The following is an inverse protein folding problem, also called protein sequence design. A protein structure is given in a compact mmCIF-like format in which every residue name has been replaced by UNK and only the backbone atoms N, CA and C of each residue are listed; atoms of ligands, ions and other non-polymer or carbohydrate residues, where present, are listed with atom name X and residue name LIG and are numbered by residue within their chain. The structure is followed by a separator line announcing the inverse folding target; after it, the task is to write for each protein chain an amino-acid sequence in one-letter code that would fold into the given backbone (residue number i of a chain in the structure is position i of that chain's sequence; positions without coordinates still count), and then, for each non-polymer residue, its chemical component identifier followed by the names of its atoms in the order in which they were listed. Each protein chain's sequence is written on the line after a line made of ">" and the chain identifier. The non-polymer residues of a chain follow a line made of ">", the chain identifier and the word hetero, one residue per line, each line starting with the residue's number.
data_IF_745151121387
#
_entry.id   IF_745151121387
#
_cell.length_a   1.000
_cell.length_b   1.000
_cell.length_c   1.000
_cell.angle_alpha   90.00
_cell.angle_beta   90.00
_cell.angle_gamma   90.00
#
_symmetry.space_group_name_H-M   'P 1'
#
loop_
_entity.id
_entity.type
_entity.pdbx_description
1 polymer ?
#
# COMPACT_ATOMS: atom_id res chain seq x y z
N UNK A 1 4.73 -25.37 -16.48
CA UNK A 1 4.41 -24.12 -17.75
C UNK A 1 3.39 -22.91 -16.65
N UNK A 2 3.45 -21.68 -16.43
CA UNK A 2 2.47 -20.58 -16.09
C UNK A 2 1.46 -21.00 -16.88
N UNK A 3 1.86 -20.49 -17.95
CA UNK A 3 0.17 -20.59 -19.05
C UNK A 3 -0.66 -21.34 -18.99
N UNK A 4 -0.99 -22.41 -17.91
CA UNK A 4 -1.41 -23.92 -17.49
C UNK A 4 -2.22 -23.68 -16.20
N UNK A 5 -1.28 -22.41 -15.56
CA UNK A 5 -1.85 -22.38 -13.79
C UNK A 5 -3.01 -21.24 -14.05
N UNK A 6 -3.98 -21.06 -13.25
CA UNK A 6 -4.91 -20.03 -12.45
C UNK A 6 -4.13 -19.25 -12.03
N UNK A 7 -4.26 -17.59 -12.51
CA UNK A 7 -3.72 -16.49 -11.01
C UNK A 7 -4.66 -16.21 -10.77
N UNK A 8 -4.60 -15.76 -9.54
CA UNK A 8 -5.20 -14.52 -9.08
C UNK A 8 -4.00 -13.62 -8.46
N UNK A 9 -5.04 -12.25 -8.35
CA UNK A 9 -4.46 -11.00 -8.07
C UNK A 9 -5.22 -10.42 -7.09
N UNK A 10 -5.07 -9.90 -6.20
CA UNK A 10 -5.73 -8.88 -5.07
C UNK A 10 -6.54 -7.70 -5.53
N UNK A 11 -5.52 -7.16 -6.51
CA UNK A 11 -6.42 -5.82 -7.09
C UNK A 11 -5.88 -5.42 -8.64
N UNK A 12 -6.47 -4.29 -8.72
CA UNK A 12 -7.04 -3.76 -10.78
C UNK A 12 -4.84 -3.54 -10.67
N UNK A 13 -4.21 -2.62 -9.79
CA UNK A 13 -3.13 -2.68 -10.44
C UNK A 13 -2.05 -4.33 -10.56
N UNK A 14 -1.98 -5.05 -9.86
CA UNK A 14 -1.38 -6.15 -9.85
C UNK A 14 -1.76 -6.84 -11.06
N UNK A 15 -2.89 -6.66 -11.61
CA UNK A 15 -3.89 -7.46 -12.77
C UNK A 15 -3.24 -6.76 -13.52
N UNK A 16 -3.08 -5.33 -14.09
CA UNK A 16 -2.68 -4.70 -15.00
C UNK A 16 -1.11 -5.34 -15.01
N UNK A 17 -0.20 -5.24 -14.32
CA UNK A 17 0.92 -5.11 -14.29
C UNK A 17 0.99 -6.66 -15.03
N UNK A 18 0.61 -7.76 -14.18
CA UNK A 18 0.43 -9.13 -15.28
C UNK A 18 0.15 -9.49 -16.66
N UNK A 19 -0.96 -8.57 -16.69
CA UNK A 19 -1.52 -8.94 -17.77
C UNK A 19 -0.84 -7.73 -19.31
N UNK A 20 0.13 -6.68 -18.57
CA UNK A 20 0.71 -6.45 -19.45
C UNK A 20 2.25 -7.24 -20.40
N UNK A 21 2.23 -8.43 -19.00
CA UNK A 21 3.28 -9.03 -19.73
C UNK A 21 2.53 -10.37 -20.38
N UNK A 22 1.65 -10.05 -21.00
CA UNK A 22 1.07 -10.87 -21.93
C UNK A 22 0.51 -12.45 -20.96
N UNK A 23 0.38 -12.25 -19.64
CA UNK A 23 -0.20 -13.35 -18.72
C UNK A 23 -1.68 -12.93 -18.67
N UNK A 24 -2.66 -13.71 -18.66
CA UNK A 24 -4.03 -13.59 -18.19
C UNK A 24 -4.33 -13.87 -16.52
N UNK A 25 -4.86 -13.05 -16.01
CA UNK A 25 -5.65 -13.26 -14.56
C UNK A 25 -6.80 -13.64 -14.34
N UNK A 26 -7.10 -14.79 -14.04
CA UNK A 26 -8.42 -15.57 -13.75
C UNK A 26 -9.37 -15.23 -12.77
N UNK A 27 -8.91 -14.50 -11.64
CA UNK A 27 -9.42 -14.36 -10.78
C UNK A 27 -9.07 -13.19 -9.90
N UNK A 28 -9.81 -12.35 -10.02
CA UNK A 28 -9.67 -10.79 -9.19
C UNK A 28 -10.98 -10.27 -8.34
N UNK A 29 -10.83 -10.17 -7.15
CA UNK A 29 -12.26 -9.72 -6.49
C UNK A 29 -12.75 -8.77 -6.82
N UNK A 30 -14.31 -8.54 -7.33
CA UNK A 30 -14.82 -7.97 -7.87
C UNK A 30 -14.98 -6.19 -7.23
N UNK A 31 -14.98 -5.94 -5.40
CA UNK A 31 -14.67 -5.20 -4.93
C UNK A 31 -13.95 -5.53 -3.41
N UNK A 32 -13.29 -4.22 -2.75
CA UNK A 32 -12.59 -4.62 -1.59
C UNK A 32 -11.25 -4.98 -1.48
N UNK A 33 -10.50 -5.17 -2.52
CA UNK A 33 -8.76 -5.28 -2.68
C UNK A 33 -8.26 -5.76 -1.78
N UNK A 34 -8.71 -6.65 -1.20
CA UNK A 34 -7.83 -7.50 0.24
C UNK A 34 -7.84 -9.04 0.42
N UNK A 35 -7.24 -9.45 1.32
CA UNK A 35 -7.33 -10.54 1.90
C UNK A 35 -8.57 -11.44 1.80
N UNK A 36 -9.41 -10.71 2.55
CA UNK A 36 -10.59 -11.45 2.82
C UNK A 36 -11.52 -11.19 1.17
N UNK A 37 -11.74 -10.38 0.64
CA UNK A 37 -12.18 -10.38 -0.97
C UNK A 37 -11.41 -11.37 -1.81
N UNK A 38 -10.50 -11.69 -1.84
CA UNK A 38 -9.28 -12.51 -2.49
C UNK A 38 -10.03 -14.32 -2.31
N UNK A 39 -10.23 -14.12 -0.99
CA UNK A 39 -10.67 -15.53 -0.46
C UNK A 39 -12.08 -15.61 -0.97
N UNK A 40 -12.72 -14.90 -0.96
CA UNK A 40 -14.07 -15.19 -1.39
C UNK A 40 -14.32 -15.31 -2.26
N UNK A 41 -13.48 -14.90 -3.71
CA UNK A 41 -13.43 -14.89 -4.61
C UNK A 41 -12.59 -16.52 -5.59
N UNK A 42 -11.70 -16.84 -3.92
CA UNK A 42 -10.74 -18.09 -3.99
C UNK A 42 -12.08 -19.30 -4.17
N UNK A 43 -13.05 -18.96 -3.01
CA UNK A 43 -13.93 -20.25 -2.36
C UNK A 43 -15.21 -20.52 -3.31
N UNK A 44 -14.88 -19.89 -4.41
CA UNK A 44 -16.07 -20.50 -4.98
C UNK A 44 -15.54 -21.10 -6.33
N UNK A 45 -13.66 -21.34 -6.43
CA UNK A 45 -13.16 -22.34 -6.96
C UNK A 45 -12.82 -23.39 -6.07
N UNK A 46 -12.52 -24.86 -6.74
CA UNK A 46 -12.62 -25.49 -5.48
C UNK A 46 -11.03 -26.03 -5.27
N UNK A 47 -10.68 -25.36 -4.31
CA UNK A 47 -9.13 -25.59 -3.79
C UNK A 47 -8.99 -26.21 -2.68
N UNK A 48 -9.89 -26.98 -2.47
CA UNK A 48 -9.05 -28.52 -1.66
C UNK A 48 -8.42 -29.07 -2.64
N UNK A 49 -7.35 -29.82 -1.71
CA UNK A 49 -6.45 -30.33 -2.52
C UNK A 49 -5.53 -29.54 -3.53
N UNK A 50 -5.84 -28.93 -3.88
CA UNK A 50 -4.98 -27.43 -4.39
C UNK A 50 -4.07 -26.85 -4.06
N UNK A 51 -2.59 -27.00 -4.74
CA UNK A 51 -1.38 -26.24 -4.26
C UNK A 51 -1.42 -24.77 -4.56
N UNK A 52 -1.67 -23.80 -3.50
CA UNK A 52 -1.42 -22.60 -4.55
C UNK A 52 0.24 -22.32 -3.93
N UNK A 53 0.72 -21.32 -4.53
CA UNK A 53 1.95 -20.24 -4.16
C UNK A 53 1.38 -18.93 -4.26
N UNK A 54 1.56 -18.59 -2.72
CA UNK A 54 1.43 -17.21 -2.57
C UNK A 54 2.51 -16.03 -2.89
N UNK A 55 2.88 -15.28 -3.89
CA UNK A 55 3.66 -14.30 -4.33
C UNK A 55 3.59 -13.71 -3.28
N UNK A 56 4.71 -12.97 -2.66
CA UNK A 56 4.32 -11.64 -1.64
C UNK A 56 5.76 -11.08 -1.96
N UNK A 57 5.72 -10.18 -0.79
CA UNK A 57 6.60 -9.10 -0.18
C UNK A 57 7.01 -10.21 1.30
N UNK A 58 8.23 -9.80 1.94
CA UNK A 58 8.44 -10.37 3.17
C UNK A 58 7.91 -10.38 4.26
N UNK A 59 7.10 -10.84 5.20
CA UNK A 59 6.49 -10.78 5.96
C UNK A 59 5.02 -10.09 5.73
N UNK A 60 4.28 -9.84 6.50
CA UNK A 60 2.76 -9.39 6.43
C UNK A 60 1.90 -10.76 7.39
N UNK A 61 0.29 -10.66 6.91
CA UNK A 61 -0.25 -11.59 7.63
C UNK A 61 -0.60 -12.65 6.82
N UNK A 62 -0.24 -13.73 7.74
CA UNK A 62 -1.07 -15.24 7.20
C UNK A 62 -2.47 -15.78 6.95
N UNK A 63 -2.90 -14.78 7.34
CA UNK A 63 -5.03 -14.81 7.58
C UNK A 63 -5.06 -15.59 6.09
N UNK A 64 -5.11 -15.37 4.86
CA UNK A 64 -4.83 -15.76 3.76
C UNK A 64 -4.84 -17.40 3.45
N UNK A 65 -3.74 -17.73 3.28
CA UNK A 65 -2.62 -18.91 3.83
C UNK A 65 -3.72 -19.61 5.15
N UNK A 66 -3.82 -18.78 5.75
CA UNK A 66 -4.55 -20.04 7.01
C UNK A 66 -6.13 -20.67 6.70
N UNK A 67 -6.65 -19.53 6.12
CA UNK A 67 -7.83 -19.64 5.85
C UNK A 67 -8.27 -20.70 4.30
N UNK A 68 -7.25 -20.40 3.47
CA UNK A 68 -7.09 -21.56 2.10
C UNK A 68 -6.60 -22.98 2.82
N UNK A 69 -5.63 -22.92 3.31
CA UNK A 69 -5.32 -24.66 4.85
C UNK A 69 -6.42 -24.90 4.86
N UNK A 70 -7.17 -24.29 5.70
CA UNK A 70 -8.34 -24.58 6.51
C UNK A 70 -9.65 -24.82 5.41
N UNK A 71 -9.39 -24.45 4.39
CA UNK A 71 -9.80 -25.08 3.30
C UNK A 71 -9.68 -26.42 2.59
N UNK A 72 -8.46 -27.19 3.30
CA UNK A 72 -8.05 -27.74 2.40
C UNK A 72 -6.84 -28.05 1.19
N UNK A 73 -6.30 -26.90 0.88
CA UNK A 73 -5.26 -26.51 0.01
C UNK A 73 -4.13 -26.62 0.52
N UNK A 74 -2.67 -27.01 -0.21
CA UNK A 74 -1.60 -26.90 0.32
C UNK A 74 -0.82 -25.47 -0.30
N UNK A 75 -0.73 -24.78 0.68
CA UNK A 75 0.00 -22.97 0.42
C UNK A 75 1.26 -23.03 1.19
N UNK A 76 1.98 -22.60 -0.58
CA UNK A 76 3.42 -22.40 -0.46
C UNK A 76 3.26 -20.57 -0.46
N UNK A 77 4.43 -20.09 0.03
CA UNK A 77 4.96 -18.62 -0.22
C UNK A 77 5.89 -18.61 -1.43
N UNK A 78 6.11 -17.60 -1.94
CA UNK A 78 7.16 -17.20 -2.60
C UNK A 78 7.63 -15.23 -2.28
N UNK A 79 8.33 -15.12 -1.27
CA UNK A 79 8.48 -14.11 -1.21
C UNK A 79 9.81 -13.55 -1.90
N UNK A 80 9.11 -12.72 -2.59
CA UNK A 80 10.19 -12.04 -3.99
C UNK A 80 10.56 -10.49 -3.88
N UNK A 81 10.57 -10.19 -2.64
CA UNK A 81 10.60 -8.58 -1.96
C UNK A 81 10.27 -7.86 -0.49
N UNK A 82 11.46 -7.41 -0.36
CA UNK A 82 11.47 -7.00 1.52
C UNK A 82 11.55 -5.10 1.23
N UNK A 83 10.26 -4.46 2.04
CA UNK A 83 10.04 -3.67 2.80
C UNK A 83 11.20 -3.09 3.46
N UNK A 84 11.88 -2.04 3.00
CA UNK A 84 13.13 -1.78 4.08
C UNK A 84 13.16 0.28 4.30
N UNK A 85 13.12 0.67 5.42
CA UNK A 85 13.35 1.88 5.51
C UNK A 85 14.58 1.75 4.63
N UNK A 86 14.81 3.41 3.70
CA UNK A 86 16.13 3.40 2.71
C UNK A 86 16.94 4.13 3.38
N UNK A 87 18.32 3.63 3.20
CA UNK A 87 19.56 4.46 4.24
C UNK A 87 19.78 5.71 3.31
N UNK A 88 19.10 6.62 3.43
CA UNK A 88 19.32 8.19 3.49
C UNK A 88 20.16 8.47 4.47
N UNK A 89 20.85 9.42 3.86
CA UNK A 89 22.33 10.08 5.15
C UNK A 89 20.94 11.56 5.36
N UNK A 90 21.49 12.22 6.82
CA UNK A 90 21.26 13.32 7.16
C UNK A 90 21.01 14.45 6.08
N UNK A 91 22.71 14.44 5.45
CA UNK A 91 22.73 15.28 4.46
C UNK A 91 22.06 15.08 2.90
N UNK A 92 21.31 14.01 2.75
CA UNK A 92 20.31 14.07 1.34
C UNK A 92 19.04 14.84 1.84
N UNK A 93 19.02 14.51 3.35
CA UNK A 93 17.50 14.81 3.90
C UNK A 93 17.59 16.60 3.67
N UNK A 94 18.59 16.94 4.11
CA UNK A 94 18.66 18.72 4.59
C UNK A 94 18.67 18.91 2.80
N UNK A 95 19.62 18.24 2.33
CA UNK A 95 19.61 18.57 0.11
C UNK A 95 18.00 18.64 -0.35
N UNK A 96 17.22 17.81 0.22
CA UNK A 96 15.93 18.41 -0.51
C UNK A 96 15.05 19.59 0.00
N UNK A 97 15.74 19.74 1.31
CA UNK A 97 15.20 21.19 1.84
C UNK A 97 13.77 20.90 2.52
N UNK A 98 13.54 19.94 3.14
CA UNK A 98 12.14 19.61 3.60
C UNK A 98 11.97 20.22 4.59
N UNK A 99 12.64 21.50 5.33
CA UNK A 99 12.08 22.66 6.22
C UNK A 99 11.50 24.01 5.21
N UNK A 100 11.84 24.07 4.27
CA UNK A 100 11.55 25.51 3.41
C UNK A 100 11.15 24.96 1.77
N UNK A 101 11.50 23.99 1.72
CA UNK A 101 10.78 23.62 0.30
C UNK A 101 9.62 22.29 -0.05
N UNK A 102 9.50 21.86 1.42
CA UNK A 102 8.25 21.36 1.12
C UNK A 102 6.83 22.22 1.66
N UNK A 103 5.72 22.32 0.87
CA UNK A 103 4.68 22.64 0.76
C UNK A 103 3.90 21.86 1.34
N UNK A 104 3.62 20.27 0.61
CA UNK A 104 2.74 19.37 0.54
C UNK A 104 3.15 18.15 0.90
N UNK A 105 2.92 16.95 1.68
CA UNK A 105 3.43 16.17 2.34
C UNK A 105 2.26 14.64 1.60
N UNK A 106 2.71 13.45 0.58
CA UNK A 106 2.14 12.80 0.87
C UNK A 106 1.85 11.48 0.89
N UNK A 107 1.09 10.85 1.91
CA UNK A 107 1.35 9.15 2.54
C UNK A 107 0.67 8.19 1.98
N UNK A 108 1.17 7.28 1.52
CA UNK A 108 0.55 6.05 1.01
C UNK A 108 0.26 4.76 1.59
N UNK A 109 1.24 4.88 3.07
CA UNK A 109 0.96 3.48 3.66
C UNK A 109 1.37 4.09 5.18
N UNK A 110 1.18 3.32 6.00
CA UNK A 110 1.63 3.51 7.58
C UNK A 110 2.96 3.05 7.70
N UNK A 111 3.55 2.31 6.86
CA UNK A 111 5.29 2.14 6.63
C UNK A 111 5.35 3.25 6.60
N UNK A 112 5.13 3.65 5.59
CA UNK A 112 5.67 4.62 5.09
C UNK A 112 5.82 6.40 5.88
N UNK A 113 4.34 6.46 6.55
CA UNK A 113 4.70 7.48 8.03
C UNK A 113 5.80 7.18 9.28
N UNK A 114 5.45 5.53 9.03
CA UNK A 114 6.87 5.21 10.33
C UNK A 114 8.30 5.72 9.67
N UNK A 115 8.21 5.39 8.72
CA UNK A 115 9.65 5.53 8.15
C UNK A 115 10.15 6.79 7.62
N UNK A 116 9.46 7.55 7.27
CA UNK A 116 9.23 9.22 7.23
C UNK A 116 9.78 9.53 8.48
N UNK A 117 9.19 9.35 9.99
CA UNK A 117 9.22 9.97 10.98
C UNK A 117 10.97 9.80 11.65
N UNK A 118 10.99 8.11 10.91
CA UNK A 118 12.06 7.34 11.43
C UNK A 118 13.61 8.03 10.83
N UNK A 119 13.04 8.88 10.06
CA UNK A 119 14.37 9.08 9.17
C UNK A 119 14.47 10.34 9.17
N UNK A 120 13.92 11.53 9.38
CA UNK A 120 14.22 13.00 9.87
C UNK A 120 14.39 13.58 11.15
N UNK A 121 15.12 13.89 12.15
CA UNK A 121 15.39 14.72 13.51
C UNK A 121 13.96 15.43 13.66
N UNK A 122 14.34 15.78 15.18
CA UNK A 122 13.00 16.64 15.39
C UNK A 122 12.50 17.81 15.19
N UNK A 123 13.34 18.67 14.51
CA UNK A 123 13.23 20.04 13.75
C UNK A 123 12.18 19.75 12.96
N UNK A 124 13.09 18.47 11.95
CA UNK A 124 12.49 18.42 10.53
C UNK A 124 10.96 17.58 10.98
N UNK A 125 10.65 16.91 11.77
CA UNK A 125 9.37 16.79 12.33
C UNK A 125 8.52 17.69 12.67
N UNK A 126 8.46 18.78 13.39
CA UNK A 126 7.89 19.84 13.94
C UNK A 126 7.37 20.41 12.58
N UNK A 127 8.62 20.90 11.74
CA UNK A 127 7.83 21.52 10.38
C UNK A 127 7.10 20.82 9.51
N UNK A 128 7.67 19.69 9.19
CA UNK A 128 6.54 18.32 8.32
C UNK A 128 4.77 18.22 9.08
N UNK A 129 4.73 18.20 10.30
CA UNK A 129 3.62 18.01 11.26
C UNK A 129 2.85 19.41 10.80
N UNK A 130 3.07 20.28 10.97
CA UNK A 130 2.62 21.86 10.42
C UNK A 130 2.49 21.52 9.09
N UNK A 131 2.84 21.14 7.59
CA UNK A 131 2.09 20.91 6.49
C UNK A 131 0.93 20.08 6.21
N UNK A 132 0.40 20.31 5.10
CA UNK A 132 -0.61 19.53 4.60
C UNK A 132 -0.21 18.22 4.11
N UNK A 133 -0.93 17.19 4.71
CA UNK A 133 -0.43 15.61 4.94
C UNK A 133 -1.76 15.14 4.25
N UNK A 134 -1.32 15.01 3.00
CA UNK A 134 -2.63 14.22 1.68
C UNK A 134 -2.23 12.35 2.04
N UNK A 135 -3.36 11.49 2.75
CA UNK A 135 -3.29 10.44 2.95
C UNK A 135 -4.24 9.59 2.13
N UNK A 136 -4.28 8.08 1.72
CA UNK A 136 -4.87 7.15 1.43
C UNK A 136 -6.06 6.61 1.93
N UNK A 137 -5.92 7.02 3.10
CA UNK A 137 -7.66 5.43 4.26
C UNK A 137 -7.54 6.78 5.29
N UNK A 138 -8.35 6.20 5.99
CA UNK A 138 -9.13 7.27 7.41
C UNK A 138 -7.79 6.41 8.06
N UNK A 139 -7.70 5.20 7.77
CA UNK A 139 -6.65 4.42 8.90
C UNK A 139 -5.38 5.69 8.80
N UNK A 140 -4.40 5.24 7.97
CA UNK A 140 -3.22 6.29 8.07
C UNK A 140 -3.76 7.56 8.83
N UNK A 141 -4.77 8.31 8.48
CA UNK A 141 -5.08 9.38 8.88
C UNK A 141 -5.24 9.60 10.34
N UNK A 142 -5.50 8.50 10.99
CA UNK A 142 -5.87 8.89 12.56
C UNK A 142 -4.62 8.25 12.81
N UNK A 143 -3.57 7.59 12.47
CA UNK A 143 -2.05 7.41 12.49
C UNK A 143 -1.52 8.68 12.84
N UNK A 144 -1.52 9.40 11.62
CA UNK A 144 -0.68 10.67 11.05
C UNK A 144 -1.40 11.75 12.82
N UNK A 145 -2.52 11.78 12.75
CA UNK A 145 -3.13 12.81 13.96
C UNK A 145 -2.76 12.67 15.26
N UNK A 146 -2.32 10.89 15.70
CA UNK A 146 -1.67 10.42 16.56
C UNK A 146 -0.34 11.08 16.27
N UNK A 147 0.72 11.00 15.94
CA UNK A 147 1.76 11.61 16.00
C UNK A 147 2.24 13.28 15.77
N UNK A 148 0.62 13.59 15.70
CA UNK A 148 0.27 15.15 15.98
C UNK A 148 0.65 16.26 14.34
N UNK A 149 0.66 15.48 13.91
CA UNK A 149 0.22 16.17 12.15
C UNK A 149 -1.30 17.39 12.41
N UNK A 150 -1.22 18.48 11.73
CA UNK A 150 -2.57 19.42 12.06
C UNK A 150 -3.44 19.21 10.80
N UNK A 151 -2.71 19.02 9.76
CA UNK A 151 -3.53 19.27 8.38
C UNK A 151 -3.74 17.94 7.92
N UNK A 152 -4.85 16.93 7.81
CA UNK A 152 -4.83 16.00 6.99
C UNK A 152 -5.87 15.76 6.41
N UNK A 153 -5.46 15.54 5.17
CA UNK A 153 -7.03 14.68 4.00
C UNK A 153 -6.80 13.79 3.96
N UNK A 154 -8.04 12.97 3.76
CA UNK A 154 -8.04 11.87 3.20
C UNK A 154 -8.73 11.75 1.49
N UNK A 155 -7.98 11.43 0.20
CA UNK A 155 -8.25 10.89 -0.84
C UNK A 155 -9.76 10.23 -0.75
N UNK A 156 -10.37 10.51 -1.89
CA UNK A 156 -11.41 9.36 -2.00
C UNK A 156 -10.94 7.94 -2.76
N UNK A 157 -10.17 7.59 -3.16
CA UNK A 157 -9.32 6.61 -3.34
C UNK A 157 -8.10 6.89 -3.55
N UNK A 158 -6.98 5.60 -3.62
CA UNK A 158 -5.57 5.51 -3.82
C UNK A 158 -5.07 5.79 -5.18
N UNK A 159 -6.29 6.12 -5.84
CA UNK A 159 -5.69 6.66 -7.38
C UNK A 159 -5.11 8.02 -7.22
N UNK A 160 -3.83 7.19 -8.55
CA UNK A 160 -3.06 9.11 -8.45
C UNK A 160 -3.78 10.30 -8.80
N UNK A 161 -4.97 10.18 -9.82
CA UNK A 161 -6.06 10.81 -9.98
C UNK A 161 -6.33 11.93 -8.83
N UNK A 162 -6.94 10.69 -8.06
CA UNK A 162 -7.66 11.55 -6.61
C UNK A 162 -6.45 12.46 -5.37
N UNK A 163 -5.41 11.71 -5.77
CA UNK A 163 -4.01 12.58 -5.44
C UNK A 163 -3.81 13.99 -5.59
N UNK A 164 -3.78 13.64 -7.05
CA UNK A 164 -3.46 15.09 -7.70
C UNK A 164 -4.99 16.23 -7.03
N UNK A 165 -6.31 15.59 -7.69
CA UNK A 165 -7.14 16.94 -6.66
C UNK A 165 -6.57 17.13 -5.48
N UNK A 166 -6.80 16.35 -4.74
CA UNK A 166 -6.04 16.85 -3.19
C UNK A 166 -5.14 17.91 -3.04
N UNK A 167 -4.20 17.37 -3.92
CA UNK A 167 -3.09 18.30 -4.33
C UNK A 167 -3.59 19.85 -4.96
N UNK A 168 -4.06 19.82 -5.56
CA UNK A 168 -4.97 21.18 -6.14
C UNK A 168 -5.67 22.06 -5.30
N UNK A 169 -6.85 21.28 -4.45
CA UNK A 169 -7.73 21.95 -3.70
C UNK A 169 -7.12 22.27 -2.74
N UNK A 170 -5.99 21.49 -2.04
CA UNK A 170 -5.18 22.64 -0.92
C UNK A 170 -4.27 23.63 -1.32
N UNK A 171 -3.50 23.66 -2.60
CA UNK A 171 -2.81 24.55 -3.50
C UNK A 171 -3.72 25.75 -3.53
N UNK A 172 -5.12 25.51 -3.93
CA UNK A 172 -5.89 27.02 -4.09
C UNK A 172 -6.74 27.49 -2.99
N UNK A 173 -6.84 26.64 -1.91
CA UNK A 173 -7.26 27.25 -0.34
C UNK A 173 -8.51 26.79 -0.54
N UNK A 174 -9.09 25.95 -1.11
CA UNK A 174 -10.27 25.28 -0.82
C UNK A 174 -10.72 24.50 0.21
N UNK A 175 -9.83 24.60 1.73
CA UNK A 175 -10.19 23.51 2.88
C UNK A 175 -11.79 24.12 3.12
#
# INVERSE_FOLDING_TARGET
>A
RLLEKKIAAVGLATTEAIESLGLRVDIVPDSGFNSEALLSALSQQHVSGRRLLIVRGQGGREWLADRLRLLGAEVDYWEVYRRIKPPISHRVMVGLGLEYKVDIVTIMSNEALDNLLAMVDDEIKRVLKLKPLIVISERIRKKALGFGFKHVVVTQSPAPEDIVVAVKSISNGED
#
